data_IF_976037825539
#
_entry.id   IF_976037825539
#
_cell.length_a   1.000
_cell.length_b   1.000
_cell.length_c   1.000
_cell.angle_alpha   90.00
_cell.angle_beta   90.00
_cell.angle_gamma   90.00
#
_symmetry.space_group_name_H-M   'P 1'
#
loop_
_entity.id
_entity.type
_entity.pdbx_description
1 polymer ?
#
# COMPACT_ATOMS: atom_id res chain seq x y z
N UNK A 1 -16.67 8.94 0.11
CA UNK A 1 -15.42 8.12 0.03
C UNK A 1 -14.29 9.06 0.09
N UNK A 2 -13.56 8.50 0.35
CA UNK A 2 -11.69 8.40 0.34
C UNK A 2 -11.81 8.64 -1.35
N UNK A 3 -10.93 9.74 -1.77
CA UNK A 3 -10.48 9.81 -3.09
C UNK A 3 -9.55 9.09 -3.55
N UNK A 4 -9.88 7.75 -3.23
CA UNK A 4 -8.79 6.69 -3.88
C UNK A 4 -8.66 6.60 -5.35
N UNK A 5 -9.33 7.12 -5.69
CA UNK A 5 -9.14 6.68 -7.47
C UNK A 5 -7.94 8.02 -8.02
N UNK A 6 -7.84 9.24 -7.10
CA UNK A 6 -6.99 10.09 -7.04
C UNK A 6 -5.73 10.03 -6.85
N UNK A 7 -5.37 8.63 -5.51
CA UNK A 7 -4.64 8.57 -4.97
C UNK A 7 -3.71 7.08 -5.62
N UNK A 8 -4.73 6.25 -5.90
CA UNK A 8 -4.05 4.90 -6.83
C UNK A 8 -4.59 4.74 -8.18
N UNK A 9 -3.58 4.52 -9.21
CA UNK A 9 -4.04 3.98 -10.39
C UNK A 9 -3.77 2.84 -10.40
N UNK A 10 -4.98 2.10 -11.73
CA UNK A 10 -5.61 0.77 -11.46
C UNK A 10 -3.99 -0.10 -12.23
N UNK A 11 -3.31 0.24 -13.04
CA UNK A 11 -2.02 0.15 -13.34
C UNK A 11 -0.99 -0.44 -11.77
N UNK A 12 -0.90 1.01 -10.87
CA UNK A 12 -0.59 0.02 -9.69
C UNK A 12 -1.19 -0.93 -9.14
N UNK A 13 -2.41 -0.62 -8.55
CA UNK A 13 -3.05 -2.12 -7.98
C UNK A 13 -2.66 -3.26 -8.70
N UNK A 14 -2.84 -3.35 -10.30
CA UNK A 14 -2.34 -5.01 -11.07
C UNK A 14 -1.03 -5.20 -10.89
N UNK A 15 0.09 -4.21 -10.68
CA UNK A 15 1.14 -4.33 -10.12
C UNK A 15 1.42 -5.30 -8.66
N UNK A 16 0.67 -4.97 -8.01
CA UNK A 16 1.31 -4.74 -6.37
C UNK A 16 0.21 -6.07 -6.13
N UNK A 17 -1.40 -6.44 -7.23
CA UNK A 17 -2.33 -7.92 -7.02
C UNK A 17 -1.47 -9.18 -6.49
N UNK A 18 -0.02 -9.41 -7.61
CA UNK A 18 0.54 -10.60 -7.38
C UNK A 18 1.36 -10.81 -6.28
N UNK A 19 1.91 -10.01 -5.19
CA UNK A 19 2.48 -9.64 -4.12
C UNK A 19 1.09 -9.68 -3.03
N UNK A 20 0.41 -9.07 -2.79
CA UNK A 20 -0.39 -8.78 -1.74
C UNK A 20 -1.54 -10.28 -2.30
N UNK A 21 -1.73 -11.16 -3.09
CA UNK A 21 -2.20 -11.91 -3.83
C UNK A 21 -3.83 -11.89 -3.67
N UNK A 22 -3.93 -10.36 -3.52
CA UNK A 22 -5.08 -9.84 -4.10
C UNK A 22 -5.80 -8.96 -5.49
N UNK A 23 -6.87 -9.29 -5.84
CA UNK A 23 -7.20 -8.70 -7.05
C UNK A 23 -7.50 -7.28 -6.81
N UNK A 24 -7.77 -6.20 -7.70
CA UNK A 24 -7.40 -4.63 -7.52
C UNK A 24 -9.13 -4.47 -6.65
N UNK A 25 -10.08 -4.91 -6.89
CA UNK A 25 -11.48 -4.92 -5.91
C UNK A 25 -11.47 -5.06 -4.78
N UNK A 26 -10.66 -6.24 -4.15
CA UNK A 26 -10.52 -6.52 -3.16
C UNK A 26 -9.13 -5.48 -2.58
N UNK A 27 -8.26 -5.32 -3.22
CA UNK A 27 -7.63 -3.58 -2.81
C UNK A 27 -8.13 -2.54 -2.20
N UNK A 28 -8.89 -2.04 -3.15
CA UNK A 28 -9.86 -0.88 -3.39
C UNK A 28 -10.81 -1.28 -2.28
N UNK A 29 -11.68 -1.86 -1.62
CA UNK A 29 -12.04 -2.13 -0.79
C UNK A 29 -11.20 -2.32 0.78
N UNK A 30 -9.96 -2.46 0.59
CA UNK A 30 -9.02 -2.26 1.73
C UNK A 30 -8.86 -1.28 2.05
N UNK A 31 -8.52 -0.18 1.42
CA UNK A 31 -7.81 0.91 0.95
C UNK A 31 -8.77 1.97 1.38
N UNK A 32 -10.38 1.48 1.41
CA UNK A 32 -11.44 2.15 1.58
C UNK A 32 -11.70 2.29 3.08
N UNK A 33 -10.97 0.95 3.73
CA UNK A 33 -11.52 0.60 4.54
C UNK A 33 -10.45 0.85 6.05
N UNK A 34 -9.18 1.64 5.64
CA UNK A 34 -7.90 1.48 6.25
C UNK A 34 -7.16 0.37 6.59
N UNK A 35 -7.65 -0.84 5.91
CA UNK A 35 -6.60 -2.13 5.88
C UNK A 35 -5.67 -2.12 5.67
N UNK A 36 -5.55 -1.28 4.08
CA UNK A 36 -4.19 -1.53 3.33
C UNK A 36 -4.06 0.32 3.38
N UNK A 37 -2.59 0.58 3.03
CA UNK A 37 -2.25 1.73 3.11
C UNK A 37 -1.29 2.30 1.79
N UNK A 38 -1.49 3.58 1.66
CA UNK A 38 -0.79 3.82 0.32
C UNK A 38 0.13 5.14 0.84
N UNK A 39 1.65 5.12 0.50
CA UNK A 39 2.22 6.51 1.16
C UNK A 39 2.84 6.47 -0.82
N UNK A 40 2.64 7.84 -1.01
CA UNK A 40 3.33 8.93 -1.61
C UNK A 40 4.87 8.38 -2.48
N UNK A 41 5.44 8.30 -0.64
CA UNK A 41 6.72 8.44 -0.98
C UNK A 41 7.30 7.65 0.55
N UNK A 42 8.70 7.25 -0.17
CA UNK A 42 9.36 6.29 1.74
C UNK A 42 9.34 7.54 2.43
N UNK A 43 9.23 8.47 2.87
CA UNK A 43 9.52 9.55 4.16
C UNK A 43 8.36 9.44 4.86
N UNK A 44 7.31 9.51 3.81
CA UNK A 44 5.60 9.00 4.65
C UNK A 44 5.97 8.11 5.06
N UNK A 45 6.30 6.64 4.65
CA UNK A 45 6.13 5.69 5.07
C UNK A 45 7.17 5.62 6.31
N UNK A 46 8.55 6.17 6.69
CA UNK A 46 9.40 6.18 7.70
C UNK A 46 8.67 6.90 8.48
N UNK A 47 8.26 7.69 8.28
CA UNK A 47 7.62 8.60 9.33
C UNK A 47 6.28 7.70 10.44
N UNK A 48 6.03 7.00 9.99
CA UNK A 48 4.73 6.24 10.71
C UNK A 48 5.43 4.70 11.11
N UNK A 49 6.06 3.98 10.52
CA UNK A 49 6.52 2.59 10.35
C UNK A 49 8.07 2.46 11.10
N UNK A 50 8.78 3.80 10.35
CA UNK A 50 10.24 3.96 11.30
C UNK A 50 10.89 3.54 10.20
N UNK A 51 12.55 3.31 10.45
CA UNK A 51 13.42 2.51 9.20
C UNK A 51 14.22 1.44 10.17
N UNK A 52 12.98 0.81 9.74
CA UNK A 52 13.51 -1.22 10.49
C UNK A 52 13.77 -1.85 9.31
N UNK A 53 14.83 -2.96 9.26
CA UNK A 53 14.94 -3.60 8.47
C UNK A 53 13.83 -5.20 8.55
N UNK A 54 12.98 -5.01 9.66
CA UNK A 54 11.92 -5.87 9.37
C UNK A 54 10.35 -5.13 10.05
N UNK A 55 9.26 -5.18 9.43
CA UNK A 55 8.35 -4.39 10.37
C UNK A 55 7.49 -5.37 10.70
N UNK A 56 7.10 -5.42 12.19
CA UNK A 56 6.40 -6.50 12.94
C UNK A 56 5.03 -6.00 12.68
N UNK A 57 4.66 -5.12 12.68
CA UNK A 57 3.28 -4.47 12.63
C UNK A 57 2.69 -4.59 11.12
N UNK A 58 3.46 -5.02 10.20
CA UNK A 58 3.45 -5.29 8.32
C UNK A 58 2.81 -6.34 8.12
N UNK A 59 1.66 -6.95 7.88
CA UNK A 59 1.78 -8.78 7.07
C UNK A 59 2.48 -8.46 5.85
N UNK A 60 2.46 -7.46 5.20
CA UNK A 60 3.06 -7.24 3.83
C UNK A 60 3.29 -5.99 3.24
N UNK A 61 4.48 -5.50 2.69
CA UNK A 61 4.57 -4.27 1.66
C UNK A 61 5.40 -4.79 0.58
N UNK A 62 5.38 -3.36 -0.22
CA UNK A 62 6.31 -3.27 -1.22
C UNK A 62 6.11 -2.11 -2.08
N UNK A 63 7.64 -1.57 -2.73
CA UNK A 63 7.63 -0.05 -2.85
C UNK A 63 7.64 -0.28 -4.61
N UNK A 64 6.98 0.43 -5.21
CA UNK A 64 6.50 0.55 -6.83
C UNK A 64 8.00 1.40 -7.09
N UNK A 65 8.04 1.13 -8.58
CA UNK A 65 9.47 1.88 -9.04
C UNK A 65 9.14 3.54 -8.98
N UNK A 66 7.68 3.83 -9.07
CA UNK A 66 7.63 5.64 -8.44
C UNK A 66 8.02 5.40 -7.59
N UNK A 67 7.83 5.34 -6.28
CA UNK A 67 8.33 5.19 -5.07
C UNK A 67 7.24 5.33 -4.32
N UNK A 68 6.42 5.12 -4.99
CA UNK A 68 4.72 4.97 -4.05
C UNK A 68 4.60 3.11 -3.36
N UNK A 69 4.58 3.40 -1.79
CA UNK A 69 4.85 2.10 -1.11
C UNK A 69 2.69 1.59 -0.81
N UNK A 70 3.01 0.28 -0.75
CA UNK A 70 1.63 -0.38 -0.75
C UNK A 70 2.34 -0.98 0.65
N UNK A 71 0.81 -0.70 2.25
CA UNK A 71 0.90 -1.45 2.95
C UNK A 71 0.22 -2.04 3.52
N UNK A 72 0.11 -3.45 3.95
CA UNK A 72 -1.27 -4.26 4.43
C UNK A 72 -0.49 -4.55 5.97
N UNK A 73 -1.43 -3.82 6.76
CA UNK A 73 -0.76 -3.98 8.54
C UNK A 73 -1.03 -5.00 8.87
N UNK A 74 -1.25 -5.96 9.91
CA UNK A 74 -1.39 -7.04 10.80
C UNK A 74 -3.01 -6.64 11.42
#
# INVERSE_FOLDING_TARGET
MKDIANTVHIGELIAVSKIFQLNPFQMIILLEKDLMEVFENKEAFFKKYGNKETYDELEDWCELNNGKIFTKPK
#
